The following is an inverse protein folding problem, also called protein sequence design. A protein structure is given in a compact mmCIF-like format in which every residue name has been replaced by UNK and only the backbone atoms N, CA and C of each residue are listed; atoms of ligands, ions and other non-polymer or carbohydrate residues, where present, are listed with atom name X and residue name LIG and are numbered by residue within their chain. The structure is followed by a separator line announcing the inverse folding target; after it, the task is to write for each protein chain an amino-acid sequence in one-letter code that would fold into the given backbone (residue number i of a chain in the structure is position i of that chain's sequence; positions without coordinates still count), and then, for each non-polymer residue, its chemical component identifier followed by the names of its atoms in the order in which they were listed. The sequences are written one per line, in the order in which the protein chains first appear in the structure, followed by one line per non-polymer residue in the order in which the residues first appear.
data_IF_669280529453
#
_entry.id   IF_669280529453
#
_cell.length_a   1.000
_cell.length_b   1.000
_cell.length_c   1.000
_cell.angle_alpha   90.00
_cell.angle_beta   90.00
_cell.angle_gamma   90.00
#
_symmetry.space_group_name_H-M   'P 1'
#
loop_
_entity.id
_entity.type
_entity.pdbx_description
1 polymer ?
#
# COMPACT_ATOMS: atom_id res chain seq x y z
N UNK A 1 1.38 -22.55 -16.98
CA UNK A 1 0.58 -21.07 -16.19
C UNK A 1 0.16 -19.69 -16.58
N UNK A 2 -0.27 -18.99 -16.86
CA UNK A 2 -0.65 -17.41 -17.53
C UNK A 2 0.13 -16.75 -16.11
N UNK A 3 1.10 -15.80 -16.85
CA UNK A 3 1.24 -14.85 -15.81
C UNK A 3 0.95 -14.23 -15.23
N UNK A 4 -0.07 -13.58 -15.64
CA UNK A 4 -1.28 -12.62 -15.27
C UNK A 4 -2.52 -13.00 -15.61
N UNK A 5 -3.62 -12.64 -14.68
CA UNK A 5 -5.34 -13.17 -14.59
C UNK A 5 -5.78 -12.28 -15.98
N UNK A 6 -6.74 -13.32 -16.21
CA UNK A 6 -7.29 -12.79 -17.09
C UNK A 6 -7.67 -11.30 -16.65
N UNK A 7 -7.67 -10.09 -17.83
CA UNK A 7 -8.39 -8.81 -17.67
C UNK A 7 -9.56 -8.88 -17.80
N UNK A 8 -10.39 -9.52 -17.67
CA UNK A 8 -12.12 -9.25 -17.37
C UNK A 8 -12.67 -9.77 -16.11
N UNK A 9 -11.07 -10.22 -14.86
CA UNK A 9 -11.65 -10.91 -13.69
C UNK A 9 -10.76 -9.77 -12.79
N UNK A 10 -9.77 -8.46 -13.13
CA UNK A 10 -9.12 -8.10 -13.00
C UNK A 10 -9.79 -6.73 -11.40
N UNK A 11 -11.28 -7.08 -11.17
CA UNK A 11 -11.95 -5.59 -10.83
C UNK A 11 -11.51 -6.25 -9.23
N UNK A 12 -11.32 -7.27 -8.61
CA UNK A 12 -11.07 -7.42 -6.85
C UNK A 12 -9.91 -7.96 -7.12
N UNK A 13 -9.40 -7.60 -6.00
CA UNK A 13 -8.21 -8.01 -5.37
C UNK A 13 -8.49 -9.33 -5.26
N UNK A 14 -6.98 -10.61 -5.64
CA UNK A 14 -6.96 -11.85 -4.63
C UNK A 14 -7.46 -11.86 -3.31
N UNK A 15 -7.81 -13.10 -2.87
CA UNK A 15 -7.88 -13.03 -1.34
C UNK A 15 -7.01 -12.58 -0.42
N UNK A 16 -6.60 -12.65 0.61
CA UNK A 16 -5.59 -12.31 1.75
C UNK A 16 -4.87 -11.39 1.81
N UNK A 17 -6.34 -10.55 1.89
CA UNK A 17 -6.09 -8.70 2.37
C UNK A 17 -6.09 -8.98 4.03
N UNK A 18 -5.42 -8.15 4.55
CA UNK A 18 -5.39 -8.14 5.85
C UNK A 18 -5.21 -6.36 6.52
N UNK A 19 -5.46 -6.40 7.89
CA UNK A 19 -5.89 -4.62 8.28
C UNK A 19 -4.49 -4.70 9.20
N UNK A 20 -3.77 -3.61 9.17
CA UNK A 20 -2.62 -3.33 10.37
C UNK A 20 -2.69 -2.35 11.21
N UNK A 21 -3.59 -1.43 11.01
CA UNK A 21 -4.28 -0.68 11.83
C UNK A 21 -5.33 0.19 11.12
N UNK A 22 -5.58 1.22 11.90
CA UNK A 22 -6.54 2.31 11.22
C UNK A 22 -5.26 3.67 11.33
N UNK A 23 -6.11 4.47 10.30
CA UNK A 23 -5.58 6.23 10.35
C UNK A 23 -6.12 6.93 11.12
N UNK A 24 -6.32 8.03 10.83
CA UNK A 24 -6.44 9.13 12.10
C UNK A 24 -8.17 8.89 12.22
N UNK A 25 -8.62 9.13 10.86
CA UNK A 25 -10.18 9.31 10.95
C UNK A 25 -10.86 8.08 10.60
N UNK A 26 -10.09 6.86 10.74
CA UNK A 26 -10.36 5.52 11.06
C UNK A 26 -10.67 4.90 10.09
N UNK A 27 -10.21 5.20 9.01
CA UNK A 27 -9.66 4.16 7.54
C UNK A 27 -9.08 2.78 8.03
N UNK A 28 -8.94 2.09 7.55
CA UNK A 28 -8.71 0.84 7.84
C UNK A 28 -7.21 1.21 6.84
N UNK A 29 -5.97 0.65 7.78
CA UNK A 29 -4.62 0.16 7.21
C UNK A 29 -4.91 -1.03 6.66
N UNK A 30 -4.49 -1.27 5.75
CA UNK A 30 -4.70 -2.44 4.58
C UNK A 30 -3.23 -2.74 4.04
N UNK A 31 -2.80 -4.17 4.10
CA UNK A 31 -1.98 -4.85 3.62
C UNK A 31 -2.35 -6.08 2.91
N UNK A 32 -1.84 -6.52 2.19
CA UNK A 32 -1.77 -7.73 1.36
C UNK A 32 0.06 -8.56 1.66
N UNK A 33 0.06 -9.73 2.55
CA UNK A 33 0.78 -10.31 3.06
C UNK A 33 1.09 -11.26 1.45
N UNK A 34 2.75 -11.67 1.38
CA UNK A 34 3.26 -12.24 1.16
C UNK A 34 2.83 -13.91 0.27
N UNK A 35 1.94 -14.05 -0.25
CA UNK A 35 1.36 -15.59 -0.39
C UNK A 35 1.94 -16.99 0.50
N UNK A 36 3.48 -17.01 -0.20
CA UNK A 36 4.23 -17.69 0.73
C UNK A 36 5.46 -16.56 0.75
N UNK A 37 5.88 -16.29 2.63
CA UNK A 37 6.83 -15.02 2.37
C UNK A 37 8.07 -16.00 2.93
N UNK A 38 9.20 -15.76 2.52
CA UNK A 38 10.88 -16.28 2.58
C UNK A 38 11.25 -15.45 3.63
N UNK A 39 12.82 -15.72 3.86
CA UNK A 39 13.67 -14.80 3.94
C UNK A 39 13.98 -13.78 2.96
N UNK A 40 13.77 -14.08 1.51
CA UNK A 40 13.98 -12.87 0.62
C UNK A 40 12.64 -12.18 0.44
N UNK A 41 11.49 -12.22 0.67
CA UNK A 41 10.77 -11.72 0.96
C UNK A 41 10.22 -9.84 1.33
N UNK A 42 10.64 -9.39 0.48
CA UNK A 42 10.67 -8.03 0.91
C UNK A 42 9.03 -6.87 1.11
N UNK A 43 9.09 -5.39 1.29
CA UNK A 43 7.60 -5.12 1.42
C UNK A 43 7.75 -3.78 0.00
N UNK A 44 6.96 -3.55 -0.72
CA UNK A 44 6.70 -2.66 -1.36
C UNK A 44 5.36 -1.78 -1.24
N UNK A 45 5.53 -0.69 -0.70
CA UNK A 45 4.98 0.78 -0.10
C UNK A 45 4.20 1.86 -1.38
N UNK A 46 3.36 2.02 -1.14
CA UNK A 46 2.68 3.25 -1.73
C UNK A 46 1.73 4.31 -1.29
N UNK A 47 1.38 5.40 -1.77
CA UNK A 47 0.52 6.54 -1.22
C UNK A 47 1.37 6.63 -0.10
N UNK A 48 2.37 6.92 0.76
CA UNK A 48 2.92 7.81 1.80
C UNK A 48 2.57 9.27 1.63
N UNK A 49 2.21 9.92 1.12
CA UNK A 49 2.23 11.11 0.53
C UNK A 49 0.78 10.73 -0.47
N UNK A 50 -0.43 11.62 0.20
CA UNK A 50 -1.71 10.98 -0.59
C UNK A 50 -1.88 11.62 -1.90
N UNK A 51 -1.06 12.33 -2.32
CA UNK A 51 -1.40 13.47 -3.44
C UNK A 51 -0.51 11.94 -4.79
N UNK A 52 0.47 11.71 -4.34
CA UNK A 52 1.17 10.75 -5.11
C UNK A 52 -0.05 9.40 -5.41
N UNK A 53 -0.68 9.64 -6.55
CA UNK A 53 -1.31 8.96 -7.01
C UNK A 53 -1.76 7.85 -7.72
N UNK A 54 -0.27 8.34 -9.00
CA UNK A 54 -0.38 7.06 -9.78
C UNK A 54 0.77 6.29 -10.00
N UNK A 55 1.23 6.19 -8.57
CA UNK A 55 2.04 5.03 -7.45
C UNK A 55 1.29 4.13 -7.28
N UNK A 56 -0.04 4.38 -6.45
CA UNK A 56 -1.03 3.49 -5.66
C UNK A 56 -2.09 2.83 -6.78
N UNK A 57 -2.62 3.20 -7.68
CA UNK A 57 -3.24 3.13 -8.82
C UNK A 57 -2.09 2.08 -9.94
N UNK A 58 -0.97 2.36 -9.61
CA UNK A 58 -0.21 1.62 -10.57
C UNK A 58 0.20 0.28 -9.92
N UNK A 59 0.46 -0.17 -8.71
CA UNK A 59 0.74 -1.24 -7.52
C UNK A 59 -0.60 -1.68 -7.16
N UNK A 60 -2.22 -1.06 -7.57
CA UNK A 60 -3.24 -1.36 -7.06
C UNK A 60 -3.16 -2.68 -8.89
N UNK A 61 -2.61 -2.18 -9.59
CA UNK A 61 -2.91 -2.76 -11.09
C UNK A 61 -2.15 -3.85 -11.39
N UNK A 62 -1.33 -3.66 -10.67
CA UNK A 62 -0.18 -4.84 -10.67
C UNK A 62 -0.79 -6.56 -9.73
N UNK A 63 -1.08 -6.00 -8.54
CA UNK A 63 -1.65 -6.79 -7.61
C UNK A 63 -2.68 -7.71 -8.23
N UNK A 64 -3.68 -6.66 -9.09
CA UNK A 64 -4.85 -7.46 -9.34
C UNK A 64 -4.56 -8.34 -10.76
N UNK A 65 -3.31 -7.98 -11.57
CA UNK A 65 -2.74 -8.39 -12.65
C UNK A 65 -1.97 -10.07 -12.42
N UNK A 66 -1.30 -9.62 -11.46
CA UNK A 66 0.04 -11.10 -11.15
C UNK A 66 -0.88 -12.17 -10.96
N UNK A 67 -0.50 -13.30 -11.32
CA UNK A 67 -1.40 -15.14 -10.75
C UNK A 67 -0.31 -14.55 -9.04
N UNK A 68 -1.29 -14.65 -8.17
CA UNK A 68 -1.05 -14.56 -6.88
C UNK A 68 -0.22 -15.55 -6.79
N UNK A 69 0.27 -16.97 -7.17
CA UNK A 69 1.22 -17.44 -6.47
C UNK A 69 2.55 -16.27 -7.07
N UNK A 70 2.59 -15.88 -7.30
CA UNK A 70 3.79 -15.72 -7.94
C UNK A 70 4.07 -14.67 -7.60
N UNK A 71 3.84 -13.96 -6.77
CA UNK A 71 4.08 -12.97 -5.55
C UNK A 71 4.91 -13.15 -4.57
N UNK A 72 5.96 -12.62 -4.24
CA UNK A 72 7.00 -12.80 -3.82
C UNK A 72 7.21 -11.84 -2.21
N UNK A 73 6.68 -11.04 -2.24
CA UNK A 73 6.62 -9.52 -1.55
C UNK A 73 5.48 -9.19 -1.13
N UNK A 74 5.15 -8.49 0.16
CA UNK A 74 4.49 -7.77 0.82
C UNK A 74 3.82 -6.77 0.50
N UNK A 75 2.46 -6.37 0.24
CA UNK A 75 2.27 -4.92 -0.38
C UNK A 75 1.75 -3.56 0.42
N UNK A 76 1.42 -2.52 0.42
CA UNK A 76 0.98 -1.93 1.08
C UNK A 76 0.65 -1.16 -0.19
N UNK A 77 -0.63 -0.55 -0.71
CA UNK A 77 -1.32 0.13 -1.77
C UNK A 77 -1.09 1.25 -1.03
N UNK A 78 -1.62 2.22 -0.19
CA UNK A 78 -1.90 3.66 0.29
C UNK A 78 -1.13 3.40 1.62
N UNK A 79 -0.34 3.95 2.21
CA UNK A 79 -0.18 4.54 3.91
C UNK A 79 -0.88 5.49 4.40
N UNK A 80 -1.08 6.44 3.44
CA UNK A 80 -1.70 7.28 4.00
C UNK A 80 -3.20 7.37 3.47
N UNK A 81 -4.42 7.00 3.60
CA UNK A 81 -5.79 6.34 3.22
C UNK A 81 -6.26 7.64 3.67
N UNK A 82 -6.24 8.75 4.35
CA UNK A 82 -6.76 9.79 4.98
C UNK A 82 -6.17 11.16 3.69
N UNK A 83 -4.91 11.09 3.38
CA UNK A 83 -3.95 12.11 2.42
C UNK A 83 -4.63 11.44 1.52
N UNK A 84 -4.66 10.51 0.89
CA UNK A 84 -5.28 9.82 -0.42
C UNK A 84 -6.69 10.11 -0.64
N UNK A 85 -7.83 10.17 0.19
CA UNK A 85 -9.21 10.61 0.32
C UNK A 85 -9.33 11.97 0.26
N UNK A 86 -8.21 12.68 0.78
CA UNK A 86 -8.10 14.08 0.96
C UNK A 86 -7.52 15.00 -0.45
N UNK A 87 -7.15 14.32 -1.65
CA UNK A 87 -5.86 14.78 -2.36
C UNK A 87 -5.01 15.70 -1.49
N UNK A 88 -4.39 15.27 -0.38
CA UNK A 88 -3.27 16.16 0.37
C UNK A 88 -2.25 15.20 0.46
N UNK A 89 -0.67 16.07 0.13
CA UNK A 89 0.09 15.12 0.55
C UNK A 89 0.81 15.09 1.92
N UNK A 90 0.12 15.80 3.20
CA UNK A 90 -0.24 14.99 4.88
C UNK A 90 -0.92 14.30 4.60
N UNK A 91 -0.96 13.92 5.83
CA UNK A 91 -2.09 12.82 6.73
C UNK A 91 -3.23 13.83 7.39
N UNK A 92 -4.23 13.66 7.80
CA UNK A 92 -4.89 14.52 8.58
C UNK A 92 -5.22 14.86 9.51
N UNK A 93 -3.76 15.43 10.16
CA UNK A 93 -3.39 16.38 10.33
C UNK A 93 -2.29 17.42 10.62
N UNK A 94 -2.09 17.31 8.93
CA UNK A 94 -1.10 17.97 8.50
C UNK A 94 0.24 17.61 8.01
N UNK A 95 0.07 16.90 8.89
CA UNK A 95 1.80 15.66 9.08
C UNK A 95 2.26 15.19 7.96
N UNK A 96 3.78 15.64 7.10
CA UNK A 96 4.32 14.75 6.46
C UNK A 96 4.51 13.76 6.89
N UNK A 97 4.52 12.43 6.61
CA UNK A 97 4.51 11.45 7.38
C UNK A 97 6.17 10.90 6.64
N UNK A 98 6.08 10.99 5.81
CA UNK A 98 7.89 11.04 5.52
C UNK A 98 9.18 12.09 6.09
N UNK A 99 8.54 12.59 6.86
CA UNK A 99 9.10 13.46 8.05
C UNK A 99 9.02 13.29 9.50
N UNK A 100 8.32 12.19 9.46
CA UNK A 100 7.36 11.71 11.35
C UNK A 100 7.96 10.14 11.47
N UNK A 101 8.80 10.01 10.68
CA UNK A 101 9.15 8.32 11.15
C UNK A 101 10.41 8.94 12.59
N UNK A 102 10.42 7.93 13.62
CA UNK A 102 10.85 8.04 14.78
C UNK A 102 12.52 7.55 14.51
N UNK A 103 12.94 7.85 13.30
CA UNK A 103 14.61 7.66 13.19
C UNK A 103 15.29 9.26 13.96
N UNK A 104 16.43 8.51 14.29
CA UNK A 104 17.62 8.97 14.63
C UNK A 104 17.95 10.84 14.43
N UNK A 105 17.69 11.32 13.45
CA UNK A 105 17.64 12.35 12.82
C UNK A 105 16.29 13.00 12.41
N UNK A 106 15.32 12.51 13.41
CA UNK A 106 14.41 12.87 13.45
C UNK A 106 14.27 14.77 14.51
N UNK A 107 13.50 15.70 13.58
CA UNK A 107 13.82 17.41 14.28
C UNK A 107 12.02 17.71 14.29
N UNK A 108 11.84 18.17 15.28
CA UNK A 108 10.65 18.72 15.69
C UNK A 108 10.65 19.87 14.70
N UNK A 109 9.43 19.81 14.32
CA UNK A 109 8.60 21.10 13.39
C UNK A 109 8.10 22.15 13.99
#
# INVERSE_FOLDING_TARGET
MTVNRPRAERGAFPPGTEHYGRSLLGAPLIWFPATAASRESGLILAGTHGDENSSVVTLSCALRTLTPSLRRHHVVLCVNPDGCQLGLRANANGVDLNRNFPAANWKEG
#
